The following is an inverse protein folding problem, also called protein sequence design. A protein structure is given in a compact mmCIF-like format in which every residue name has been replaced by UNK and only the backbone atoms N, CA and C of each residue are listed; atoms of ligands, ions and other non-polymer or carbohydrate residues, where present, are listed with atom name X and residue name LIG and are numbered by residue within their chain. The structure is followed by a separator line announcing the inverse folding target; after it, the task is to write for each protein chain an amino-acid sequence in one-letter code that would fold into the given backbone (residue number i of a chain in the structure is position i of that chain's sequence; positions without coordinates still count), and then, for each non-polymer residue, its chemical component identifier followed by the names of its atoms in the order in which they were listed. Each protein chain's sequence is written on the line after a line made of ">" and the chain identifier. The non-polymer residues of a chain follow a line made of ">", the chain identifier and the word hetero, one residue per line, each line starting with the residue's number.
data_IF_451167075587
#
_entry.id   IF_451167075587
#
_cell.length_a   1.000
_cell.length_b   1.000
_cell.length_c   1.000
_cell.angle_alpha   90.00
_cell.angle_beta   90.00
_cell.angle_gamma   90.00
#
_symmetry.space_group_name_H-M   'P 1'
#
loop_
_entity.id
_entity.type
_entity.pdbx_description
1 polymer ?
#
# COMPACT_ATOMS: atom_id res chain seq x y z
N UNK A 1 16.69 -88.78 74.10
CA UNK A 1 17.34 -87.78 74.01
C UNK A 1 17.53 -86.49 73.30
N UNK A 2 17.59 -87.46 71.36
CA UNK A 2 17.93 -86.49 70.34
C UNK A 2 16.52 -86.17 69.42
N UNK A 3 15.69 -86.65 70.14
CA UNK A 3 14.15 -86.05 69.52
C UNK A 3 14.24 -84.85 69.94
N UNK A 4 13.69 -85.09 71.78
CA UNK A 4 13.85 -83.24 71.85
C UNK A 4 14.87 -82.43 71.73
N UNK A 5 16.17 -82.83 71.09
CA UNK A 5 16.86 -82.01 70.63
C UNK A 5 16.63 -81.66 69.31
N UNK A 6 15.95 -82.00 68.32
CA UNK A 6 15.69 -81.99 66.76
C UNK A 6 14.38 -81.01 66.69
N UNK A 7 13.42 -81.57 67.96
CA UNK A 7 12.05 -80.86 67.90
C UNK A 7 12.28 -79.00 68.50
N UNK A 8 13.52 -78.82 69.17
CA UNK A 8 13.93 -77.73 69.86
C UNK A 8 14.78 -77.26 68.49
N UNK A 9 15.45 -77.75 68.00
CA UNK A 9 16.18 -77.14 66.81
C UNK A 9 15.30 -76.49 65.94
N UNK A 10 14.25 -77.47 65.49
CA UNK A 10 13.25 -77.11 64.31
C UNK A 10 12.24 -75.78 64.89
N UNK A 11 11.89 -75.96 66.29
CA UNK A 11 11.50 -74.75 67.18
C UNK A 11 12.18 -73.64 66.77
N UNK A 12 13.48 -73.62 67.08
CA UNK A 12 14.40 -72.43 66.87
C UNK A 12 15.05 -71.87 65.66
N UNK A 13 14.59 -72.77 64.50
CA UNK A 13 14.69 -72.51 63.12
C UNK A 13 13.32 -71.68 62.76
N UNK A 14 12.33 -71.70 63.35
CA UNK A 14 10.78 -71.56 63.10
C UNK A 14 10.58 -70.13 63.51
N UNK A 15 11.47 -69.74 64.90
CA UNK A 15 11.38 -68.83 65.16
C UNK A 15 12.24 -67.60 65.01
N UNK A 16 13.32 -68.27 64.28
CA UNK A 16 14.42 -67.15 63.42
C UNK A 16 13.53 -66.95 62.21
N UNK A 17 12.80 -67.36 61.54
CA UNK A 17 12.80 -67.06 60.25
C UNK A 17 11.36 -66.58 60.68
N UNK A 18 10.44 -66.34 61.85
CA UNK A 18 9.28 -65.15 62.39
C UNK A 18 10.25 -64.28 62.79
N UNK A 19 10.86 -63.87 63.49
CA UNK A 19 11.92 -62.71 64.17
C UNK A 19 12.47 -62.30 62.57
N UNK A 20 13.06 -62.56 61.30
CA UNK A 20 13.31 -62.59 60.54
C UNK A 20 12.36 -61.84 59.41
N UNK A 21 11.14 -62.48 59.58
CA UNK A 21 10.06 -62.23 58.51
C UNK A 21 9.49 -60.82 59.47
N UNK A 22 9.57 -60.48 60.59
CA UNK A 22 9.07 -59.21 61.57
C UNK A 22 10.09 -58.22 61.18
N UNK A 23 11.23 -58.23 61.39
CA UNK A 23 12.13 -57.10 60.77
C UNK A 23 12.02 -56.59 59.53
N UNK A 24 11.86 -57.70 58.19
CA UNK A 24 11.54 -57.27 57.32
C UNK A 24 10.15 -56.62 57.15
N UNK A 25 9.04 -57.11 58.30
CA UNK A 25 7.91 -56.12 57.98
C UNK A 25 8.10 -54.77 58.45
N UNK A 26 8.63 -54.97 59.70
CA UNK A 26 9.20 -53.13 60.41
C UNK A 26 10.01 -52.18 59.58
N UNK A 27 10.95 -52.76 58.92
CA UNK A 27 12.07 -51.83 58.08
C UNK A 27 10.50 -51.59 56.58
N UNK A 28 10.18 -52.67 56.29
CA UNK A 28 8.54 -51.67 55.20
C UNK A 28 7.86 -50.94 55.71
N UNK A 29 7.44 -51.36 56.77
CA UNK A 29 6.74 -49.76 57.77
C UNK A 29 7.44 -49.09 58.02
N UNK A 30 8.75 -48.96 58.06
CA UNK A 30 9.65 -47.60 58.29
C UNK A 30 9.77 -47.39 56.77
N UNK A 31 10.24 -47.43 56.28
CA UNK A 31 10.31 -47.12 54.41
C UNK A 31 8.79 -46.35 54.27
N UNK A 32 7.97 -47.25 54.38
CA UNK A 32 6.43 -46.32 53.79
C UNK A 32 6.06 -45.16 54.78
N UNK A 33 6.43 -45.18 55.56
CA UNK A 33 5.94 -44.14 57.11
C UNK A 33 7.33 -42.81 56.20
N UNK A 34 8.84 -42.94 56.32
CA UNK A 34 9.62 -42.16 55.61
C UNK A 34 9.04 -41.86 54.35
N UNK A 35 8.67 -42.62 53.47
CA UNK A 35 8.16 -42.29 52.14
C UNK A 35 6.79 -41.63 51.99
N UNK A 36 5.87 -41.60 52.85
CA UNK A 36 4.66 -41.04 52.99
C UNK A 36 4.62 -39.37 53.83
N UNK A 37 5.96 -39.42 54.50
CA UNK A 37 6.18 -37.80 54.78
C UNK A 37 6.85 -36.96 53.91
N UNK A 38 7.78 -37.51 53.28
CA UNK A 38 8.43 -37.08 51.63
C UNK A 38 7.65 -36.91 51.03
N UNK A 39 6.17 -37.46 50.44
CA UNK A 39 5.43 -37.42 49.62
C UNK A 39 4.23 -35.87 50.36
N UNK A 40 4.48 -36.05 51.69
CA UNK A 40 3.52 -34.70 52.40
C UNK A 40 4.38 -33.25 52.38
N UNK A 41 6.04 -33.72 52.28
CA UNK A 41 6.71 -32.29 52.32
C UNK A 41 6.86 -32.19 50.64
N UNK A 42 6.81 -32.58 49.73
CA UNK A 42 7.27 -32.71 48.87
C UNK A 42 5.94 -31.65 48.43
N UNK A 43 4.54 -32.32 48.73
CA UNK A 43 3.54 -31.40 48.33
C UNK A 43 3.48 -30.34 49.14
N UNK A 44 3.77 -29.75 50.16
CA UNK A 44 3.14 -28.60 50.72
C UNK A 44 4.60 -27.66 50.41
N UNK A 45 5.88 -28.34 49.92
CA UNK A 45 6.60 -27.09 49.32
C UNK A 45 6.28 -26.81 47.75
N UNK A 46 5.40 -27.66 47.50
CA UNK A 46 4.74 -27.27 45.74
C UNK A 46 3.45 -26.44 45.61
N UNK A 47 2.58 -27.03 46.67
CA UNK A 47 1.18 -26.30 47.13
C UNK A 47 1.53 -24.80 46.41
N UNK A 48 2.19 -24.35 47.28
CA UNK A 48 2.19 -22.54 46.30
C UNK A 48 1.91 -22.61 45.53
N UNK A 49 3.12 -23.01 44.72
CA UNK A 49 2.67 -22.98 43.26
C UNK A 49 1.46 -23.50 42.36
N UNK A 50 1.45 -24.60 43.11
CA UNK A 50 -0.14 -25.41 42.66
C UNK A 50 -0.55 -24.50 42.52
N UNK A 51 -1.40 -23.82 43.88
CA UNK A 51 -2.23 -22.70 44.05
C UNK A 51 -2.11 -21.84 43.18
N UNK A 52 -1.10 -21.01 42.70
CA UNK A 52 -0.94 -20.16 41.90
C UNK A 52 -1.19 -20.32 40.22
N UNK A 53 -0.95 -21.53 40.28
CA UNK A 53 -1.29 -21.70 38.79
C UNK A 53 -2.92 -22.77 38.38
N UNK A 54 -2.94 -23.18 39.49
CA UNK A 54 -4.11 -23.82 39.04
C UNK A 54 -5.64 -23.39 39.75
N UNK A 55 -5.01 -22.68 40.93
CA UNK A 55 -6.10 -22.29 41.59
C UNK A 55 -6.95 -22.93 42.86
N UNK A 56 -6.23 -23.98 43.01
CA UNK A 56 -6.72 -25.10 44.01
C UNK A 56 -5.69 -25.74 45.33
N UNK A 57 -5.98 -26.37 45.78
CA UNK A 57 -4.68 -26.60 46.31
C UNK A 57 -4.42 -28.30 46.28
N UNK A 58 -3.45 -28.78 46.04
CA UNK A 58 -2.54 -29.67 45.54
C UNK A 58 -2.90 -31.00 46.42
N UNK A 59 -3.05 -31.87 45.46
CA UNK A 59 -4.34 -33.15 46.22
C UNK A 59 -3.40 -34.73 45.37
N UNK A 60 -2.72 -34.88 46.23
CA UNK A 60 -1.90 -36.17 45.48
C UNK A 60 -2.83 -37.24 44.21
N UNK A 61 -3.93 -37.57 44.46
CA UNK A 61 -4.87 -37.78 43.70
C UNK A 61 -4.99 -37.13 42.36
N UNK A 62 -5.22 -36.17 42.33
CA UNK A 62 -5.94 -35.15 41.19
C UNK A 62 -5.28 -34.39 40.52
N UNK A 63 -4.06 -34.53 41.25
CA UNK A 63 -3.02 -33.20 40.54
C UNK A 63 -2.65 -33.63 39.37
N UNK A 64 -2.22 -34.45 38.72
CA UNK A 64 -1.68 -34.81 37.51
C UNK A 64 -2.70 -34.31 36.57
N UNK A 65 -4.16 -34.98 36.75
CA UNK A 65 -5.48 -34.57 35.74
C UNK A 65 -5.88 -32.85 35.91
N UNK A 66 -5.40 -32.21 36.71
CA UNK A 66 -5.50 -30.82 37.09
C UNK A 66 -4.20 -29.86 36.11
N UNK A 67 -3.15 -30.39 36.50
CA UNK A 67 -1.97 -30.06 35.70
C UNK A 67 -2.57 -29.71 34.31
N UNK A 68 -2.79 -31.65 33.86
CA UNK A 68 -3.08 -31.81 32.48
C UNK A 68 -4.26 -31.22 31.56
N UNK A 69 -5.22 -30.78 32.15
CA UNK A 69 -6.52 -30.21 32.10
C UNK A 69 -6.02 -28.42 31.89
N UNK A 70 -4.94 -28.08 32.64
CA UNK A 70 -4.78 -26.22 32.83
C UNK A 70 -3.41 -26.30 31.68
N UNK A 71 -2.77 -26.92 31.39
CA UNK A 71 -1.48 -27.17 30.39
C UNK A 71 -2.12 -27.10 28.93
N UNK A 72 -3.43 -27.85 28.92
CA UNK A 72 -4.07 -28.04 28.05
C UNK A 72 -5.02 -26.77 27.19
N UNK A 73 -5.91 -26.61 28.27
CA UNK A 73 -6.17 -25.30 28.15
C UNK A 73 -5.52 -24.12 27.62
N UNK A 74 -4.49 -24.54 28.58
CA UNK A 74 -2.95 -22.66 28.27
C UNK A 74 -2.79 -22.99 26.97
N UNK A 75 -2.17 -24.16 26.48
CA UNK A 75 -1.62 -24.06 25.02
C UNK A 75 -2.57 -24.16 23.94
N UNK A 76 -4.00 -23.89 24.12
CA UNK A 76 -5.15 -23.66 23.27
C UNK A 76 -5.62 -22.53 22.97
N UNK A 77 -5.25 -21.41 24.50
CA UNK A 77 -5.30 -20.00 24.38
C UNK A 77 -3.84 -19.41 23.71
N UNK A 78 -2.98 -20.12 23.84
CA UNK A 78 -1.83 -19.79 23.09
C UNK A 78 -2.04 -19.79 21.83
N UNK A 79 -2.27 -21.17 21.46
CA UNK A 79 -2.65 -21.30 20.16
C UNK A 79 -3.10 -20.12 19.14
N UNK A 80 -4.82 -20.11 19.52
CA UNK A 80 -5.92 -18.85 19.78
C UNK A 80 -5.01 -17.52 19.46
N UNK A 81 -4.82 -16.75 20.22
CA UNK A 81 -3.54 -15.57 20.54
C UNK A 81 -2.36 -15.73 19.77
N UNK A 82 -1.78 -16.69 19.11
CA UNK A 82 -1.03 -17.05 18.19
C UNK A 82 -1.13 -16.91 16.94
N UNK A 83 -2.68 -17.58 16.80
CA UNK A 83 -3.37 -17.39 14.90
C UNK A 83 -3.95 -16.10 15.31
N UNK A 84 -4.47 -15.42 16.03
CA UNK A 84 -5.00 -14.34 16.05
C UNK A 84 -3.70 -13.15 15.62
N UNK A 85 -2.92 -12.86 16.59
CA UNK A 85 -1.52 -12.22 16.42
C UNK A 85 -0.67 -12.21 14.92
N UNK A 86 -0.86 -13.62 14.66
CA UNK A 86 -0.75 -13.50 13.15
C UNK A 86 -1.53 -12.82 12.08
N UNK A 87 -2.71 -13.34 12.30
CA UNK A 87 -3.36 -12.69 10.91
C UNK A 87 -3.70 -10.75 11.23
N UNK A 88 -3.55 -10.55 12.81
CA UNK A 88 -3.42 -9.17 12.67
C UNK A 88 -2.28 -8.51 12.44
N UNK A 89 -1.15 -8.78 12.46
CA UNK A 89 0.38 -8.98 11.63
C UNK A 89 0.32 -8.82 9.93
N UNK A 90 -0.33 -9.81 9.26
CA UNK A 90 -0.59 -10.06 7.87
C UNK A 90 -2.13 -8.58 7.21
N UNK A 91 -2.49 -8.41 8.00
CA UNK A 91 -3.71 -7.46 7.73
C UNK A 91 -2.41 -5.79 8.37
N UNK A 92 -2.41 -5.99 8.92
CA UNK A 92 -1.29 -4.38 9.38
C UNK A 92 -0.08 -4.63 8.07
N UNK A 93 0.39 -5.72 7.93
CA UNK A 93 1.52 -5.57 6.45
C UNK A 93 0.73 -4.62 5.18
N UNK A 94 -0.41 -6.04 4.99
CA UNK A 94 -1.32 -5.33 4.03
C UNK A 94 -1.60 -3.76 3.86
N UNK A 95 -2.24 -2.95 5.09
CA UNK A 95 -2.28 -1.59 5.25
C UNK A 95 -1.09 -0.73 5.18
N UNK A 96 0.04 -1.30 5.50
CA UNK A 96 1.13 -0.55 5.49
C UNK A 96 1.89 -0.16 4.18
N UNK A 97 1.60 -1.43 3.57
CA UNK A 97 2.19 -1.41 1.87
C UNK A 97 0.94 -0.09 1.01
N UNK A 98 -0.51 -0.46 1.36
CA UNK A 98 -1.23 0.30 0.76
C UNK A 98 -0.92 1.73 0.85
N UNK A 99 -0.57 2.10 2.16
CA UNK A 99 -0.41 2.91 2.50
C UNK A 99 1.07 4.17 2.07
N UNK A 100 1.57 2.84 2.12
CA UNK A 100 2.75 3.32 1.15
C UNK A 100 2.92 4.07 -0.25
N UNK A 101 1.73 2.82 -1.22
CA UNK A 101 1.33 2.98 -2.31
C UNK A 101 0.50 4.17 -2.70
N UNK A 102 -0.09 4.18 -1.66
CA UNK A 102 -1.22 5.55 -1.91
C UNK A 102 -0.39 6.87 -1.48
N UNK A 103 0.51 7.03 -0.51
CA UNK A 103 1.68 8.32 -0.14
C UNK A 103 2.08 8.56 -1.46
N UNK A 104 2.98 7.34 -2.13
CA UNK A 104 3.66 7.14 -4.09
C UNK A 104 2.34 8.13 -4.36
N UNK A 105 1.20 7.02 -4.93
CA UNK A 105 0.80 8.02 -6.03
C UNK A 105 0.37 9.51 -5.61
N UNK A 106 -0.21 10.12 -4.36
CA UNK A 106 -0.71 11.02 -3.95
C UNK A 106 0.66 12.33 -4.33
N UNK A 107 1.93 11.85 -3.92
CA UNK A 107 3.14 12.54 -4.52
C UNK A 107 3.46 12.68 -5.87
N UNK A 108 3.38 11.73 -6.65
CA UNK A 108 3.35 11.95 -8.46
C UNK A 108 2.10 12.63 -8.33
N UNK A 109 0.72 12.77 -8.14
CA UNK A 109 -0.11 13.38 -8.74
C UNK A 109 0.11 14.74 -8.25
N UNK A 110 0.47 15.24 -7.15
CA UNK A 110 1.07 16.28 -6.59
C UNK A 110 2.11 17.10 -7.68
N UNK A 111 3.02 16.48 -7.75
CA UNK A 111 3.90 16.96 -8.68
C UNK A 111 3.60 17.13 -10.54
N UNK A 112 2.65 16.04 -10.30
CA UNK A 112 1.97 16.21 -11.87
C UNK A 112 1.32 17.62 -12.13
N UNK A 113 0.34 17.81 -10.89
CA UNK A 113 -0.74 19.23 -11.09
C UNK A 113 0.58 20.46 -10.83
N UNK A 114 1.56 20.36 -10.44
CA UNK A 114 2.57 21.32 -10.23
C UNK A 114 3.27 21.53 -11.42
N UNK A 115 2.95 20.53 -12.39
CA UNK A 115 3.71 20.50 -13.76
C UNK A 115 2.93 21.08 -14.41
N UNK A 116 1.77 20.53 -14.51
CA UNK A 116 0.33 21.21 -15.49
C UNK A 116 0.11 22.71 -14.67
N UNK A 117 -0.05 23.00 -13.75
CA UNK A 117 -0.16 24.26 -13.34
C UNK A 117 1.06 25.57 -14.01
N UNK A 118 2.51 24.58 -13.91
CA UNK A 118 3.38 25.74 -14.62
C UNK A 118 2.70 25.59 -15.74
N UNK A 119 2.92 24.23 -16.51
CA UNK A 119 2.86 24.66 -18.19
C UNK A 119 1.73 25.53 -18.27
N UNK A 120 0.31 25.75 -17.34
CA UNK A 120 -0.63 26.62 -17.74
C UNK A 120 -0.12 28.26 -17.20
N UNK A 121 0.58 28.16 -16.34
CA UNK A 121 0.81 29.69 -16.43
C UNK A 121 2.22 30.18 -17.09
N UNK A 122 3.14 29.29 -17.54
CA UNK A 122 3.58 29.87 -18.62
C UNK A 122 2.82 29.92 -20.24
N UNK A 123 1.96 29.41 -20.25
CA UNK A 123 1.15 29.80 -21.63
C UNK A 123 0.10 30.46 -21.46
N UNK A 124 -0.08 31.28 -20.37
CA UNK A 124 -1.01 32.21 -20.15
C UNK A 124 -0.71 33.59 -19.30
N UNK A 125 0.75 33.46 -20.24
CA UNK A 125 1.62 34.62 -19.58
C UNK A 125 1.46 35.44 -17.85
N UNK A 126 0.99 34.06 -16.98
CA UNK A 126 1.15 34.60 -15.21
C UNK A 126 0.14 34.97 -15.05
N UNK A 127 -1.32 35.24 -15.95
CA UNK A 127 -2.55 35.71 -15.51
C UNK A 127 -3.77 35.40 -15.40
N UNK A 128 -3.76 35.50 -16.93
CA UNK A 128 -5.14 35.36 -17.83
C UNK A 128 -6.04 34.09 -17.56
N UNK A 129 -6.88 34.17 -16.83
CA UNK A 129 -8.12 32.54 -17.09
C UNK A 129 -7.90 32.18 -18.51
N UNK A 130 -7.62 30.13 -18.69
CA UNK A 130 -7.18 29.91 -19.76
C UNK A 130 -8.18 30.19 -21.00
N UNK A 131 -9.49 30.34 -20.07
CA UNK A 131 -11.10 30.77 -21.22
C UNK A 131 -10.26 31.76 -21.86
N UNK A 132 -10.15 32.76 -21.51
CA UNK A 132 -10.03 34.22 -21.88
C UNK A 132 -8.46 34.51 -22.35
N UNK A 133 -7.66 33.77 -22.23
CA UNK A 133 -6.37 33.53 -23.29
C UNK A 133 -6.89 33.02 -24.48
N UNK A 134 -7.69 31.76 -24.32
CA UNK A 134 -7.66 31.06 -25.80
C UNK A 134 -9.36 31.68 -26.41
N UNK A 135 -9.78 32.80 -26.13
CA UNK A 135 -10.65 33.47 -26.70
C UNK A 135 -9.64 34.74 -26.99
N UNK A 136 -8.75 35.48 -27.01
CA UNK A 136 -8.28 36.56 -27.36
C UNK A 136 -7.18 35.95 -28.96
N UNK A 137 -6.37 34.42 -27.82
CA UNK A 137 -5.42 33.74 -29.43
C UNK A 137 -6.54 33.62 -30.75
N UNK A 138 -7.82 33.04 -30.30
CA UNK A 138 -8.84 32.47 -31.41
C UNK A 138 -9.57 34.31 -31.79
N UNK A 139 -9.82 34.76 -31.31
CA UNK A 139 -9.68 35.99 -31.84
C UNK A 139 -8.94 36.94 -32.95
N UNK A 140 -7.45 37.12 -32.47
CA UNK A 140 -6.51 37.08 -33.32
C UNK A 140 -5.91 36.34 -34.19
N UNK A 141 -6.38 34.92 -34.31
CA UNK A 141 -6.42 34.17 -35.77
C UNK A 141 -7.04 34.35 -36.22
N UNK A 142 -8.86 34.93 -35.90
CA UNK A 142 -9.79 35.17 -37.12
C UNK A 142 -8.93 36.15 -37.47
N UNK A 143 -8.74 37.31 -36.91
CA UNK A 143 -8.36 38.79 -37.90
C UNK A 143 -7.18 38.84 -38.54
N UNK A 144 -5.81 37.91 -38.20
CA UNK A 144 -5.13 37.33 -39.03
C UNK A 144 -5.53 37.07 -40.10
N UNK A 145 -6.42 35.81 -40.22
CA UNK A 145 -6.89 35.01 -40.83
C UNK A 145 -8.02 35.90 -42.41
N UNK A 146 -8.34 36.79 -41.50
CA UNK A 146 -9.53 37.56 -41.99
C UNK A 146 -8.72 38.74 -42.86
N UNK A 147 -7.08 39.67 -42.49
CA UNK A 147 -6.35 40.15 -43.41
C UNK A 147 -6.41 39.69 -44.22
N UNK A 148 -5.27 37.96 -43.89
CA UNK A 148 -4.50 37.47 -45.04
C UNK A 148 -5.36 37.30 -46.45
N UNK A 149 -6.64 36.76 -46.00
CA UNK A 149 -7.96 36.10 -46.73
C UNK A 149 -8.20 37.58 -47.65
N UNK A 150 -8.40 38.56 -47.27
CA UNK A 150 -8.69 40.67 -47.71
C UNK A 150 -7.56 40.57 -48.73
N UNK A 151 -5.86 40.36 -47.80
CA UNK A 151 -4.81 40.37 -49.12
C UNK A 151 -4.99 39.86 -49.89
N UNK A 152 -5.15 38.28 -49.77
CA UNK A 152 -5.02 37.40 -50.73
C UNK A 152 -6.13 37.44 -52.25
N UNK A 153 -7.23 38.25 -51.56
CA UNK A 153 -8.71 38.46 -52.46
C UNK A 153 -8.53 39.85 -53.09
N UNK A 154 -7.46 41.06 -52.49
CA UNK A 154 -7.49 41.91 -52.92
C UNK A 154 -6.16 41.89 -54.68
N UNK A 155 -4.94 40.76 -53.97
CA UNK A 155 -4.59 40.53 -54.87
C UNK A 155 -4.94 39.76 -56.11
N UNK A 156 -5.61 39.23 -56.19
CA UNK A 156 -6.09 38.55 -57.26
C UNK A 156 -7.27 39.72 -57.90
N UNK A 157 -8.00 40.27 -57.35
CA UNK A 157 -8.62 41.37 -58.11
C UNK A 157 -7.44 41.88 -59.09
N UNK A 158 -6.72 42.38 -58.22
CA UNK A 158 -5.56 43.45 -58.98
C UNK A 158 -4.76 42.76 -60.33
N UNK A 159 -4.43 41.82 -59.98
CA UNK A 159 -4.50 40.71 -61.07
C UNK A 159 -5.56 40.42 -61.93
N UNK A 160 -6.62 40.35 -61.69
CA UNK A 160 -7.75 39.99 -63.07
C UNK A 160 -7.40 41.65 -64.04
N UNK A 161 -7.81 42.36 -63.07
CA UNK A 161 -7.38 44.22 -63.63
C UNK A 161 -6.50 44.40 -64.34
N UNK A 162 -5.50 43.86 -64.24
CA UNK A 162 -4.15 43.76 -64.77
C UNK A 162 -4.39 43.20 -65.92
N UNK A 163 -4.74 41.86 -66.08
CA UNK A 163 -5.02 41.07 -67.04
C UNK A 163 -6.39 41.95 -68.07
N UNK A 164 -7.01 42.22 -67.80
CA UNK A 164 -8.34 42.90 -68.20
C UNK A 164 -7.57 44.02 -69.24
N UNK A 165 -7.28 44.91 -68.51
CA UNK A 165 -6.55 45.99 -68.84
C UNK A 165 -5.56 45.66 -69.84
N UNK A 166 -4.35 44.75 -70.03
CA UNK A 166 -3.81 44.28 -70.94
C UNK A 166 -4.77 43.91 -72.16
N UNK A 167 -5.99 43.13 -72.38
CA UNK A 167 -6.25 42.53 -73.72
C UNK A 167 -7.61 43.32 -74.05
N UNK A 168 -8.08 44.31 -73.03
CA UNK A 168 -8.82 44.88 -73.88
C UNK A 168 -9.06 46.68 -74.28
N UNK A 169 -7.55 47.10 -73.66
CA UNK A 169 -7.11 48.35 -73.85
C UNK A 169 -8.30 48.96 -72.81
N UNK A 170 -8.87 48.55 -72.08
CA UNK A 170 -9.69 49.19 -71.49
C UNK A 170 -9.61 49.27 -70.04
N UNK A 171 -10.06 50.48 -69.04
CA UNK A 171 -10.26 50.01 -67.55
C UNK A 171 -11.19 49.44 -67.04
N UNK A 172 -11.54 48.14 -66.51
CA UNK A 172 -12.76 47.95 -66.24
C UNK A 172 -13.11 48.54 -64.61
N UNK A 173 -12.34 49.33 -64.10
CA UNK A 173 -13.44 50.15 -63.14
C UNK A 173 -13.83 51.23 -63.44
N UNK A 174 -13.84 51.80 -64.77
CA UNK A 174 -14.89 52.71 -65.02
C UNK A 174 -15.15 53.13 -66.94
N UNK A 175 -14.68 51.94 -67.54
CA UNK A 175 -14.91 51.64 -69.00
C UNK A 175 -14.19 52.80 -69.48
N UNK A 176 -13.51 53.17 -68.93
CA UNK A 176 -12.94 54.56 -70.54
C UNK A 176 -11.70 53.25 -71.09
N UNK A 177 -11.73 53.65 -72.66
CA UNK A 177 -10.17 53.51 -73.33
C UNK A 177 -9.05 53.55 -73.00
N UNK A 178 -7.66 53.05 -72.67
CA UNK A 178 -6.61 53.56 -72.38
C UNK A 178 -5.56 53.66 -73.65
N UNK A 179 -4.81 54.71 -73.18
CA UNK A 179 -4.29 55.07 -74.74
C UNK A 179 -2.18 54.80 -74.22
N UNK A 180 -1.95 53.92 -74.99
CA UNK A 180 -0.78 53.36 -75.06
C UNK A 180 0.50 53.87 -73.84
N UNK A 181 0.36 54.97 -73.91
CA UNK A 181 0.81 56.04 -72.45
C UNK A 181 0.51 55.47 -71.46
N UNK A 182 -1.30 55.84 -71.07
CA UNK A 182 -1.97 55.61 -70.32
C UNK A 182 -1.72 53.78 -69.65
N UNK A 183 -1.80 52.96 -70.68
CA UNK A 183 -1.30 51.92 -70.36
C UNK A 183 -0.13 51.47 -69.94
N UNK A 184 0.88 52.02 -70.29
CA UNK A 184 2.33 51.66 -69.21
C UNK A 184 2.05 52.62 -67.89
N UNK A 185 1.56 53.33 -67.25
CA UNK A 185 1.15 54.03 -66.11
C UNK A 185 0.17 52.67 -65.86
N UNK A 186 -0.58 52.37 -66.04
CA UNK A 186 -1.35 51.25 -65.22
C UNK A 186 -0.49 49.66 -65.26
N UNK A 187 -0.07 49.55 -66.27
CA UNK A 187 1.24 48.66 -66.04
C UNK A 187 2.11 48.64 -64.38
N UNK A 188 2.53 49.84 -64.50
CA UNK A 188 3.25 50.26 -62.86
C UNK A 188 2.61 50.22 -61.96
N UNK A 189 1.22 50.60 -62.28
CA UNK A 189 0.72 51.23 -60.66
C UNK A 189 -0.32 50.08 -60.08
N UNK A 190 -0.71 49.15 -61.30
CA UNK A 190 -2.07 48.09 -60.10
C UNK A 190 -0.83 46.91 -60.06
N UNK A 191 0.40 46.36 -60.08
CA UNK A 191 1.62 45.61 -59.54
C UNK A 191 1.71 45.83 -58.30
N UNK A 192 1.99 47.78 -58.03
CA UNK A 192 1.85 47.94 -56.45
C UNK A 192 1.37 48.56 -55.78
N UNK A 193 -0.07 47.87 -56.35
CA UNK A 193 -0.89 48.19 -55.01
C UNK A 193 -1.13 46.68 -54.50
N UNK A 194 -0.76 45.73 -54.89
CA UNK A 194 -0.21 44.60 -54.39
C UNK A 194 0.92 44.60 -53.26
N UNK A 195 1.87 44.98 -53.37
CA UNK A 195 3.25 44.78 -53.20
C UNK A 195 3.46 45.95 -52.15
N UNK A 196 2.41 46.91 -51.51
CA UNK A 196 2.50 47.99 -50.59
C UNK A 196 2.59 47.19 -48.86
N UNK A 197 3.41 46.81 -48.83
CA UNK A 197 4.49 47.27 -47.46
C UNK A 197 3.96 46.87 -46.55
N UNK A 198 3.96 45.76 -45.51
CA UNK A 198 4.60 45.50 -44.77
C UNK A 198 5.64 46.76 -44.17
N UNK A 199 5.31 47.38 -43.07
CA UNK A 199 5.84 48.60 -41.96
C UNK A 199 5.36 48.22 -40.61
N UNK A 200 6.66 48.10 -39.75
CA UNK A 200 6.60 46.95 -38.65
C UNK A 200 5.30 47.47 -37.62
#
# INVERSE_FOLDING_TARGET
>A
MEDRRESLNTELRGLSLQADARARLDLKRGEMKSRAAEVKNTLEMSNSKFRKLVGTDARVETMEREIDRISREKEQELAEAESESAAVNKTLQTAETTLSQAKAQLKTKRDELKALDKILKDATEGGVPLNDALKEAQTEVSERTSETSNKAGMAQVYENLLKAGKSKKTCQACNRHMDDKELAVFEKYVPQGTDQEDVP
#
